data_IF_848550626972
#
_entry.id   IF_848550626972
#
_cell.length_a   1.000
_cell.length_b   1.000
_cell.length_c   1.000
_cell.angle_alpha   90.00
_cell.angle_beta   90.00
_cell.angle_gamma   90.00
#
_symmetry.space_group_name_H-M   'P 1'
#
loop_
_entity.id
_entity.type
_entity.pdbx_description
1 polymer ?
#
# COMPACT_ATOMS: atom_id res chain seq x y z
N UNK A 1 -29.67 52.71 -99.79
CA UNK A 1 -28.37 53.75 -99.64
C UNK A 1 -29.30 54.80 -99.13
N UNK A 2 -29.02 54.95 -97.47
CA UNK A 2 -27.88 55.17 -96.68
C UNK A 2 -28.00 55.75 -94.99
N UNK A 3 -28.07 55.07 -94.27
CA UNK A 3 -26.78 55.89 -92.94
C UNK A 3 -27.80 56.40 -91.93
N UNK A 4 -27.57 56.56 -90.53
CA UNK A 4 -27.22 57.21 -89.77
C UNK A 4 -28.62 58.04 -88.83
N UNK A 5 -27.78 57.08 -87.20
CA UNK A 5 -28.34 57.32 -85.82
C UNK A 5 -28.69 58.91 -85.77
N UNK A 6 -29.62 59.31 -84.40
CA UNK A 6 -29.58 60.09 -83.58
C UNK A 6 -30.63 60.48 -82.65
N UNK A 7 -30.37 59.69 -81.75
CA UNK A 7 -30.42 60.42 -80.55
C UNK A 7 -31.97 61.51 -80.62
N UNK A 8 -33.15 60.52 -80.18
CA UNK A 8 -33.90 61.34 -79.18
C UNK A 8 -33.65 61.82 -77.73
N UNK A 9 -34.32 63.29 -77.26
CA UNK A 9 -34.00 64.22 -75.96
C UNK A 9 -33.90 63.28 -74.93
N UNK A 10 -32.67 62.62 -73.97
CA UNK A 10 -33.31 62.38 -72.41
C UNK A 10 -34.11 63.85 -71.60
N UNK A 11 -35.64 63.29 -71.92
CA UNK A 11 -36.59 63.90 -70.81
C UNK A 11 -35.72 64.05 -69.75
N UNK A 12 -36.03 65.28 -69.01
CA UNK A 12 -35.55 65.39 -67.45
C UNK A 12 -36.51 64.46 -66.67
N UNK A 13 -35.95 63.79 -65.65
CA UNK A 13 -36.02 62.44 -65.21
C UNK A 13 -37.24 62.82 -64.44
N UNK A 14 -38.31 62.56 -64.60
CA UNK A 14 -39.71 62.90 -63.88
C UNK A 14 -39.72 63.20 -62.54
N UNK A 15 -39.64 64.22 -61.84
CA UNK A 15 -39.77 64.67 -60.86
C UNK A 15 -40.06 64.08 -59.63
N UNK A 16 -39.16 63.48 -58.87
CA UNK A 16 -39.41 62.45 -57.87
C UNK A 16 -40.12 62.91 -56.91
N UNK A 17 -41.65 62.49 -56.64
CA UNK A 17 -42.20 63.11 -55.81
C UNK A 17 -41.38 63.18 -54.30
N UNK A 18 -41.65 64.18 -53.69
CA UNK A 18 -40.57 64.24 -52.85
C UNK A 18 -41.61 63.91 -51.53
N UNK A 19 -42.64 63.48 -51.13
CA UNK A 19 -43.45 62.96 -50.83
C UNK A 19 -43.45 61.20 -50.32
N UNK A 20 -43.43 60.45 -51.35
CA UNK A 20 -43.06 59.45 -52.08
C UNK A 20 -41.57 58.86 -51.49
N UNK A 21 -40.82 60.23 -51.33
CA UNK A 21 -39.61 59.59 -51.23
C UNK A 21 -39.23 59.85 -49.84
N UNK A 22 -39.78 60.70 -49.16
CA UNK A 22 -39.68 60.94 -47.72
C UNK A 22 -40.11 59.81 -46.76
N UNK A 23 -41.55 59.28 -47.27
CA UNK A 23 -42.27 58.04 -46.89
C UNK A 23 -41.64 56.69 -46.64
N UNK A 24 -40.80 56.92 -48.30
CA UNK A 24 -39.60 55.25 -48.06
C UNK A 24 -38.53 55.57 -47.27
N UNK A 25 -38.02 56.64 -47.19
CA UNK A 25 -37.19 56.82 -45.62
C UNK A 25 -37.16 56.62 -44.27
N UNK A 26 -38.58 56.78 -43.99
CA UNK A 26 -39.14 56.63 -42.38
C UNK A 26 -39.83 55.12 -42.37
N UNK A 27 -40.26 54.59 -43.42
CA UNK A 27 -40.46 53.51 -43.85
C UNK A 27 -39.28 52.28 -43.32
N UNK A 28 -38.14 52.82 -44.14
CA UNK A 28 -36.96 52.18 -43.68
C UNK A 28 -36.05 52.38 -42.92
N UNK A 29 -36.63 53.44 -41.78
CA UNK A 29 -35.50 53.24 -40.50
C UNK A 29 -36.30 52.72 -39.74
N UNK A 30 -37.67 52.77 -39.55
CA UNK A 30 -38.47 52.04 -38.50
C UNK A 30 -38.19 50.18 -39.00
N UNK A 31 -37.96 49.98 -40.13
CA UNK A 31 -38.05 48.48 -40.78
C UNK A 31 -36.05 48.25 -40.17
N UNK A 32 -35.23 48.91 -40.28
CA UNK A 32 -33.57 48.30 -39.70
C UNK A 32 -34.00 48.97 -38.24
N UNK A 33 -34.07 49.59 -37.50
CA UNK A 33 -35.02 49.37 -36.38
C UNK A 33 -35.21 48.62 -35.48
N UNK A 34 -35.97 47.97 -35.65
CA UNK A 34 -36.42 46.65 -35.77
C UNK A 34 -35.60 45.31 -36.15
N UNK A 35 -34.84 45.25 -36.96
CA UNK A 35 -34.27 44.35 -37.16
C UNK A 35 -32.78 44.62 -36.26
N UNK A 36 -32.36 45.53 -35.95
CA UNK A 36 -31.27 45.88 -35.08
C UNK A 36 -31.46 45.44 -33.48
N UNK A 37 -33.10 45.51 -33.20
CA UNK A 37 -33.35 45.38 -31.66
C UNK A 37 -33.84 43.89 -32.15
N UNK A 38 -34.17 43.04 -32.75
CA UNK A 38 -34.12 41.90 -33.30
C UNK A 38 -32.93 41.21 -32.92
N UNK A 39 -31.99 41.54 -33.75
CA UNK A 39 -30.09 40.93 -33.56
C UNK A 39 -29.92 40.78 -31.82
N UNK A 40 -29.93 42.16 -31.36
CA UNK A 40 -30.17 42.71 -30.24
C UNK A 40 -30.31 40.64 -29.39
N UNK A 41 -31.56 41.68 -29.05
CA UNK A 41 -32.36 40.18 -28.41
C UNK A 41 -31.68 38.51 -28.99
N UNK A 42 -31.99 38.48 -30.20
CA UNK A 42 -30.86 37.27 -30.48
C UNK A 42 -29.92 37.04 -29.82
N UNK A 43 -28.99 38.07 -30.19
CA UNK A 43 -27.51 37.69 -29.65
C UNK A 43 -27.55 37.69 -27.84
N UNK A 44 -28.37 38.69 -27.18
CA UNK A 44 -28.31 38.20 -25.63
C UNK A 44 -28.70 36.83 -25.39
N UNK A 45 -29.92 36.44 -26.47
CA UNK A 45 -30.97 34.98 -25.65
C UNK A 45 -29.46 33.73 -26.15
N UNK A 46 -28.41 34.16 -27.36
CA UNK A 46 -27.14 33.38 -27.80
C UNK A 46 -26.51 33.62 -26.74
N UNK A 47 -26.37 34.38 -26.23
CA UNK A 47 -25.21 34.34 -25.26
C UNK A 47 -25.14 34.16 -23.90
N UNK A 48 -26.82 34.49 -23.51
CA UNK A 48 -27.22 33.68 -22.27
C UNK A 48 -27.23 32.34 -22.34
N UNK A 49 -27.93 31.69 -23.29
CA UNK A 49 -27.65 30.34 -23.49
C UNK A 49 -26.46 29.68 -23.88
N UNK A 50 -25.58 29.80 -24.27
CA UNK A 50 -24.14 29.57 -24.20
C UNK A 50 -23.48 29.43 -23.05
N UNK A 51 -23.46 30.58 -22.07
CA UNK A 51 -23.00 30.45 -20.56
C UNK A 51 -23.78 30.22 -19.78
N UNK A 52 -25.60 29.79 -19.78
CA UNK A 52 -25.85 29.07 -18.94
C UNK A 52 -25.74 27.32 -19.04
N UNK A 53 -25.65 26.97 -20.21
CA UNK A 53 -25.33 25.71 -20.67
C UNK A 53 -24.11 25.16 -20.23
N UNK A 54 -22.97 26.03 -20.31
CA UNK A 54 -20.73 26.00 -20.01
C UNK A 54 -20.93 26.30 -18.77
N UNK A 55 -21.59 26.88 -18.18
CA UNK A 55 -21.40 27.94 -17.08
C UNK A 55 -21.77 26.99 -15.29
N UNK A 56 -22.55 25.90 -15.49
CA UNK A 56 -22.99 24.93 -14.16
C UNK A 56 -21.80 24.26 -13.67
N UNK A 57 -20.91 23.47 -14.75
CA UNK A 57 -19.96 22.51 -14.47
C UNK A 57 -18.57 22.70 -15.17
N UNK A 58 -17.14 23.31 -14.75
CA UNK A 58 -16.06 22.64 -16.02
C UNK A 58 -16.06 21.29 -16.28
N UNK A 59 -15.49 20.94 -17.07
CA UNK A 59 -15.00 19.82 -17.50
C UNK A 59 -13.82 19.15 -16.74
N UNK A 60 -13.05 20.24 -16.28
CA UNK A 60 -11.83 20.36 -15.66
C UNK A 60 -12.46 20.40 -13.59
N UNK A 61 -13.22 20.55 -13.53
CA UNK A 61 -13.86 19.97 -12.00
C UNK A 61 -14.45 18.29 -11.97
N UNK A 62 -14.95 17.82 -12.95
CA UNK A 62 -15.44 16.87 -13.54
C UNK A 62 -14.14 15.96 -13.46
N UNK A 63 -12.77 16.40 -14.19
CA UNK A 63 -12.09 15.31 -14.20
C UNK A 63 -11.20 15.53 -13.16
N UNK A 64 -11.08 16.45 -12.48
CA UNK A 64 -10.61 16.45 -11.08
C UNK A 64 -11.13 15.58 -9.97
N UNK A 65 -12.50 15.99 -10.15
CA UNK A 65 -13.55 14.87 -9.20
C UNK A 65 -12.98 13.34 -9.48
N UNK A 66 -12.80 13.03 -10.77
CA UNK A 66 -12.96 11.77 -10.96
C UNK A 66 -11.20 11.54 -10.73
N UNK A 67 -10.42 11.90 -11.00
CA UNK A 67 -8.89 11.92 -10.83
C UNK A 67 -8.69 11.82 -8.62
N UNK A 68 -9.59 12.53 -8.44
CA UNK A 68 -9.26 12.05 -7.08
C UNK A 68 -10.07 10.87 -6.58
N UNK A 69 -11.05 10.60 -7.47
CA UNK A 69 -12.07 9.04 -7.14
C UNK A 69 -11.24 8.07 -7.28
N UNK A 70 -10.46 8.36 -8.27
CA UNK A 70 -9.76 6.62 -9.23
C UNK A 70 -8.20 7.17 -7.84
N UNK A 71 -7.96 8.26 -7.51
CA UNK A 71 -6.47 7.83 -6.38
C UNK A 71 -7.28 7.27 -4.75
N UNK A 72 -8.45 7.54 -4.63
CA UNK A 72 -8.99 6.96 -3.45
C UNK A 72 -9.15 5.60 -3.46
N UNK A 73 -9.81 5.27 -4.61
CA UNK A 73 -9.87 3.96 -4.92
C UNK A 73 -8.78 3.29 -4.83
N UNK A 74 -7.49 3.55 -5.28
CA UNK A 74 -6.23 3.04 -5.51
C UNK A 74 -6.03 3.04 -4.18
N UNK A 75 -5.82 3.84 -3.63
CA UNK A 75 -5.39 3.58 -2.18
C UNK A 75 -6.12 2.67 -0.90
N UNK A 76 -7.34 2.42 -1.72
CA UNK A 76 -8.28 1.17 -0.47
C UNK A 76 -8.05 0.54 -1.46
N UNK A 77 -7.67 -0.18 -2.48
CA UNK A 77 -7.22 -1.69 -2.73
C UNK A 77 -5.70 -1.74 -2.61
N UNK A 78 -4.72 -0.56 -2.19
CA UNK A 78 -3.90 -1.01 -1.79
C UNK A 78 -4.02 -1.65 -0.29
N UNK A 79 -4.17 -0.78 0.85
CA UNK A 79 -4.47 -0.90 1.97
C UNK A 79 -5.43 -2.40 2.25
N UNK A 80 -6.27 -3.20 1.53
CA UNK A 80 -6.95 -4.32 1.64
C UNK A 80 -5.98 -5.40 1.18
N UNK A 81 -4.84 -4.87 0.03
CA UNK A 81 -3.84 -5.58 -0.18
C UNK A 81 -2.67 -5.60 1.35
N UNK A 82 -2.85 -4.83 1.67
CA UNK A 82 -1.49 -4.64 3.04
C UNK A 82 -2.75 -5.48 3.87
N UNK A 83 -3.61 -5.42 4.37
CA UNK A 83 -4.44 -6.38 5.47
C UNK A 83 -4.02 -7.77 4.63
N UNK A 84 -4.23 -8.11 3.27
CA UNK A 84 -4.27 -9.59 3.13
C UNK A 84 -2.49 -9.72 3.27
N UNK A 85 -1.53 -9.08 2.98
CA UNK A 85 -0.53 -9.48 3.60
C UNK A 85 -0.18 -9.74 4.81
N UNK A 86 -0.58 -9.14 6.13
CA UNK A 86 -0.31 -9.01 7.46
C UNK A 86 -1.53 -9.92 7.91
N UNK A 87 -2.49 -10.31 7.50
CA UNK A 87 -3.09 -11.65 7.73
C UNK A 87 -2.26 -13.29 7.00
N UNK A 88 -1.66 -12.77 6.34
CA UNK A 88 -0.69 -14.05 5.75
C UNK A 88 0.13 -14.51 6.54
N UNK A 89 1.14 -13.40 6.77
CA UNK A 89 1.90 -13.14 7.93
C UNK A 89 1.46 -13.43 9.41
N UNK A 90 0.71 -13.52 9.85
CA UNK A 90 -0.12 -13.71 10.89
C UNK A 90 -0.31 -15.13 11.31
N UNK A 91 -1.03 -15.77 10.18
CA UNK A 91 -1.25 -17.15 9.71
C UNK A 91 0.18 -17.89 10.17
N UNK A 92 1.09 -17.68 9.59
CA UNK A 92 2.09 -18.39 9.18
C UNK A 92 3.14 -18.27 10.80
N UNK A 93 3.04 -16.55 11.10
CA UNK A 93 3.35 -16.73 12.74
C UNK A 93 3.03 -17.90 13.97
N UNK A 94 1.47 -17.76 13.58
CA UNK A 94 0.52 -18.71 14.19
C UNK A 94 0.99 -20.12 14.25
N UNK A 95 1.52 -20.50 12.84
CA UNK A 95 1.97 -21.98 13.00
C UNK A 95 3.11 -22.02 13.27
N UNK A 96 4.16 -21.21 12.89
CA UNK A 96 5.49 -21.27 13.87
C UNK A 96 5.40 -21.55 15.77
N UNK A 97 4.56 -20.70 16.12
CA UNK A 97 3.98 -20.72 17.13
C UNK A 97 3.45 -22.15 17.75
N UNK A 98 2.51 -23.16 17.03
CA UNK A 98 1.67 -24.14 17.16
C UNK A 98 3.13 -25.24 16.78
N UNK A 99 3.66 -25.05 16.09
CA UNK A 99 5.30 -26.01 16.11
C UNK A 99 6.13 -25.98 17.02
N UNK A 100 6.84 -24.66 17.33
CA UNK A 100 7.50 -24.64 18.88
C UNK A 100 6.72 -25.15 19.88
N UNK A 101 5.33 -24.94 20.29
CA UNK A 101 4.31 -25.65 21.05
C UNK A 101 4.47 -27.01 21.04
N UNK A 102 4.05 -27.60 19.91
CA UNK A 102 4.47 -29.12 19.98
C UNK A 102 6.21 -29.54 20.38
N UNK A 103 7.31 -28.60 20.26
CA UNK A 103 8.11 -29.83 20.56
C UNK A 103 8.37 -29.27 21.69
N UNK A 104 7.92 -28.05 22.51
CA UNK A 104 8.79 -27.65 23.71
C UNK A 104 6.97 -28.41 24.49
N UNK A 105 6.00 -28.59 24.72
CA UNK A 105 4.91 -29.00 25.90
C UNK A 105 5.24 -30.62 25.88
N UNK A 106 5.85 -31.04 25.51
CA UNK A 106 6.27 -32.57 25.73
C UNK A 106 7.68 -32.44 26.35
N UNK A 107 8.49 -31.69 26.00
CA UNK A 107 9.66 -31.46 26.69
C UNK A 107 9.67 -31.08 28.26
N UNK A 108 9.99 -31.90 29.21
CA UNK A 108 10.55 -31.34 31.09
C UNK A 108 12.30 -31.84 30.74
N UNK A 109 12.40 -30.90 32.09
CA UNK A 109 13.45 -31.74 32.31
C UNK A 109 13.96 -33.23 32.64
N UNK A 110 13.00 -33.29 33.02
CA UNK A 110 12.89 -35.16 32.82
C UNK A 110 12.46 -35.88 31.31
N UNK A 111 11.98 -35.96 30.68
CA UNK A 111 11.69 -35.98 29.55
C UNK A 111 12.67 -35.90 28.56
N UNK A 112 13.39 -34.90 28.24
CA UNK A 112 14.57 -34.28 27.28
C UNK A 112 15.71 -35.42 27.50
N UNK A 113 16.36 -36.00 26.12
CA UNK A 113 17.55 -36.60 26.31
C UNK A 113 18.48 -36.16 26.61
N UNK A 114 18.51 -34.80 26.38
CA UNK A 114 20.18 -33.79 26.55
C UNK A 114 20.43 -34.21 28.45
N UNK A 115 19.19 -33.25 28.68
CA UNK A 115 19.20 -33.56 30.14
C UNK A 115 19.34 -35.45 31.22
N UNK A 116 18.76 -35.92 30.45
CA UNK A 116 19.25 -37.50 31.17
C UNK A 116 20.66 -37.60 30.49
N UNK A 117 21.11 -37.64 29.31
CA UNK A 117 21.92 -37.76 29.31
C UNK A 117 23.40 -36.84 30.41
N UNK A 118 22.91 -35.82 30.97
CA UNK A 118 23.63 -34.98 31.53
C UNK A 118 23.76 -35.44 33.09
N UNK A 119 22.43 -35.56 33.35
CA UNK A 119 22.15 -36.51 34.65
C UNK A 119 22.92 -38.08 34.80
N UNK A 120 22.99 -38.17 33.81
CA UNK A 120 24.04 -39.86 33.96
C UNK A 120 25.65 -39.69 33.88
N UNK A 121 25.79 -38.75 32.83
CA UNK A 121 27.40 -38.01 33.80
C UNK A 121 27.64 -37.80 34.92
N UNK A 122 26.59 -37.06 35.57
CA UNK A 122 27.06 -36.23 37.09
C UNK A 122 27.03 -37.72 37.98
N UNK A 123 25.81 -38.54 37.71
CA UNK A 123 26.05 -39.86 38.42
C UNK A 123 27.33 -40.23 38.34
N UNK A 124 27.75 -40.62 37.19
CA UNK A 124 28.83 -41.55 36.86
C UNK A 124 30.47 -40.42 37.48
N UNK A 125 30.36 -39.13 37.43
CA UNK A 125 30.90 -38.34 37.97
C UNK A 125 31.00 -38.59 39.53
N UNK A 126 29.94 -38.27 40.52
CA UNK A 126 29.35 -38.56 41.80
C UNK A 126 30.29 -40.27 42.17
N UNK A 127 30.06 -40.98 41.51
CA UNK A 127 30.23 -42.09 41.91
C UNK A 127 32.06 -42.61 41.46
N UNK A 128 32.48 -41.99 40.99
CA UNK A 128 33.99 -41.59 40.82
C UNK A 128 34.90 -40.99 41.88
N UNK A 129 34.04 -39.81 42.48
CA UNK A 129 34.47 -38.94 43.23
C UNK A 129 34.34 -40.08 44.47
N UNK A 130 33.42 -41.03 44.93
CA UNK A 130 33.24 -41.46 45.98
C UNK A 130 34.22 -42.71 46.09
N UNK A 131 34.69 -43.00 44.55
CA UNK A 131 35.67 -43.89 44.58
C UNK A 131 36.66 -43.66 45.23
N UNK A 132 36.93 -42.29 45.28
CA UNK A 132 38.31 -41.91 45.94
C UNK A 132 38.72 -42.27 47.13
N UNK A 133 38.13 -42.04 48.19
CA UNK A 133 37.72 -42.50 49.14
C UNK A 133 37.88 -43.90 49.38
N UNK A 134 38.90 -44.75 50.21
CA UNK A 134 39.34 -46.32 50.03
C UNK A 134 38.95 -46.61 51.85
N UNK A 135 38.21 -47.72 51.81
CA UNK A 135 37.35 -47.72 53.03
C UNK A 135 38.15 -49.05 53.60
N UNK A 136 38.01 -49.58 54.39
CA UNK A 136 38.73 -51.02 54.89
C UNK A 136 37.21 -52.25 54.97
N UNK A 137 37.29 -53.12 53.52
CA UNK A 137 36.14 -53.96 53.71
C UNK A 137 36.22 -54.90 54.84
N UNK A 138 37.20 -55.12 55.63
CA UNK A 138 36.69 -56.02 56.66
C UNK A 138 37.64 -55.42 58.12
N UNK A 139 37.46 -56.29 59.37
CA UNK A 139 37.54 -55.50 60.42
C UNK A 139 39.73 -56.16 60.33
N UNK A 140 40.46 -55.82 60.87
CA UNK A 140 41.80 -56.43 60.41
C UNK A 140 42.66 -55.52 61.44
N UNK A 141 43.97 -55.53 60.99
CA UNK A 141 45.54 -55.08 61.38
C UNK A 141 46.05 -54.80 59.93
N UNK A 142 46.28 -53.02 60.00
CA UNK A 142 47.41 -52.80 58.47
C UNK A 142 48.48 -53.08 58.74
N UNK A 143 49.55 -54.43 57.71
CA UNK A 143 50.59 -54.60 58.07
C UNK A 143 51.57 -53.93 57.50
N UNK A 144 51.59 -53.10 56.40
CA UNK A 144 51.93 -51.82 55.44
C UNK A 144 51.70 -50.94 54.84
N UNK A 145 51.94 -49.98 55.06
CA UNK A 145 51.48 -48.66 53.82
C UNK A 145 52.04 -48.62 52.46
N UNK A 146 52.13 -48.58 51.61
CA UNK A 146 52.84 -48.55 50.60
C UNK A 146 52.41 -47.56 49.37
N UNK A 147 52.04 -45.97 50.04
CA UNK A 147 51.93 -44.99 49.38
C UNK A 147 52.14 -43.83 50.22
N UNK A 148 52.42 -42.62 48.92
CA UNK A 148 53.05 -41.33 49.56
C UNK A 148 52.01 -40.27 48.82
N UNK A 149 52.50 -39.29 49.59
CA UNK A 149 51.52 -38.26 49.39
C UNK A 149 51.66 -37.71 47.93
N UNK A 150 51.04 -37.23 47.43
CA UNK A 150 51.14 -37.04 46.05
C UNK A 150 51.85 -38.01 44.82
N UNK A 151 51.65 -39.30 45.56
CA UNK A 151 51.74 -40.07 44.39
C UNK A 151 50.24 -40.71 43.53
N UNK A 152 50.34 -40.52 42.65
CA UNK A 152 48.92 -40.98 41.40
C UNK A 152 49.01 -42.68 41.91
N UNK A 153 47.85 -43.19 41.63
CA UNK A 153 47.41 -44.55 41.96
C UNK A 153 46.70 -45.06 40.79
N UNK A 154 47.17 -46.02 40.26
CA UNK A 154 46.14 -46.71 39.38
C UNK A 154 45.39 -47.99 39.51
N UNK A 155 43.85 -48.04 38.79
CA UNK A 155 43.23 -48.80 39.66
C UNK A 155 43.56 -50.39 39.78
N UNK A 156 43.68 -50.82 40.76
CA UNK A 156 44.19 -52.63 41.24
C UNK A 156 45.25 -52.48 41.31
N UNK A 157 46.25 -51.32 42.19
CA UNK A 157 47.23 -51.32 42.75
C UNK A 157 46.91 -51.69 43.93
N UNK A 158 47.95 -53.01 44.27
CA UNK A 158 47.51 -52.96 46.23
C UNK A 158 48.31 -52.10 47.14
N UNK A 159 47.84 -51.26 47.86
CA UNK A 159 48.75 -50.28 48.45
C UNK A 159 48.69 -50.29 50.04
N UNK A 160 47.76 -51.67 50.32
CA UNK A 160 47.57 -51.55 52.00
C UNK A 160 46.83 -53.43 52.17
N UNK A 161 47.53 -54.33 52.78
CA UNK A 161 47.09 -55.62 53.30
C UNK A 161 46.83 -55.51 54.47
N UNK A 162 45.42 -55.84 54.81
CA UNK A 162 44.74 -56.55 56.17
C UNK A 162 44.83 -57.62 56.66
N UNK A 163 45.11 -57.83 57.40
CA UNK A 163 45.55 -59.47 58.43
C UNK A 163 44.73 -59.58 59.18
#
# INVERSE_FOLDING_TARGET
MSDAAATAPAGDPPAVDPAVSAARKTARRVWLQRLVVGLAVAGSLWGGWHYLVNGAVSGEELTQARTAYAAASAALDAARGGISEVTSARRAAQGQLAANDALVRGSSAETDPAVRAARARLDAALLALARTEIRAPVAGVVSRLQVQIGQRLTPGQTIMPII
#
